data_IF_584448826305
#
_entry.id   IF_584448826305
#
_cell.length_a   1.000
_cell.length_b   1.000
_cell.length_c   1.000
_cell.angle_alpha   90.00
_cell.angle_beta   90.00
_cell.angle_gamma   90.00
#
_symmetry.space_group_name_H-M   'P 1'
#
loop_
_entity.id
_entity.type
_entity.pdbx_description
1 polymer ?
#
# COMPACT_ATOMS: atom_id res chain seq x y z
N UNK A 1 -10.20 -11.17 -7.69
CA UNK A 1 -8.55 -11.08 -7.92
C UNK A 1 -8.49 -9.72 -8.51
N UNK A 2 -7.49 -8.95 -8.26
CA UNK A 2 -6.83 -7.96 -8.73
C UNK A 2 -5.93 -8.63 -9.88
N UNK A 3 -5.03 -7.68 -10.46
CA UNK A 3 -3.86 -7.97 -11.34
C UNK A 3 -2.65 -6.91 -11.41
N UNK A 4 -1.63 -7.29 -11.35
CA UNK A 4 -0.33 -6.13 -11.24
C UNK A 4 -0.50 -4.83 -11.98
N UNK A 5 -0.58 -3.84 -11.87
CA UNK A 5 -0.53 -3.04 -13.35
C UNK A 5 -2.02 -2.63 -14.00
N UNK A 6 -3.35 -3.43 -13.21
CA UNK A 6 -4.42 -3.07 -14.27
C UNK A 6 -5.41 -1.85 -13.60
N UNK A 7 -5.76 -1.01 -14.42
CA UNK A 7 -6.35 0.32 -13.72
C UNK A 7 -8.39 -0.32 -13.67
N UNK A 8 -9.08 -0.06 -12.85
CA UNK A 8 -10.51 -0.65 -13.16
C UNK A 8 -11.30 0.80 -12.99
N UNK A 9 -12.46 0.57 -13.94
CA UNK A 9 -13.57 1.81 -13.82
C UNK A 9 -12.75 3.24 -14.26
N UNK A 10 -11.28 3.48 -15.07
CA UNK A 10 -10.61 4.58 -15.38
C UNK A 10 -9.95 5.35 -13.66
N UNK A 11 -9.76 4.52 -13.25
CA UNK A 11 -9.44 5.41 -12.06
C UNK A 11 -7.80 5.15 -11.89
N UNK A 12 -7.07 6.63 -10.97
CA UNK A 12 -6.01 7.23 -11.13
C UNK A 12 -5.07 5.93 -11.04
N UNK A 13 -5.11 5.09 -10.15
CA UNK A 13 -3.96 4.15 -9.68
C UNK A 13 -4.02 2.70 -10.04
N UNK A 14 -2.76 2.02 -10.57
CA UNK A 14 -3.04 0.74 -11.48
C UNK A 14 -3.29 -0.05 -9.51
N UNK A 15 -3.49 -1.27 -9.89
CA UNK A 15 -3.26 -2.09 -8.94
C UNK A 15 -2.28 -2.62 -8.86
N UNK A 16 -1.48 -2.70 -7.73
CA UNK A 16 0.12 -2.94 -7.24
C UNK A 16 0.51 -4.34 -7.24
N UNK A 17 -0.03 -5.25 -7.26
CA UNK A 17 0.38 -5.99 -7.09
C UNK A 17 -0.87 -7.38 -7.74
N UNK A 18 -0.26 -8.62 -7.83
CA UNK A 18 -1.09 -9.96 -7.64
C UNK A 18 -2.21 -10.27 -6.90
N UNK A 19 -3.41 -10.45 -7.00
CA UNK A 19 -3.81 -11.19 -5.01
C UNK A 19 -5.10 -10.77 -5.20
N UNK A 20 -5.96 -11.44 -4.09
CA UNK A 20 -6.95 -11.11 -3.52
C UNK A 20 -7.22 -10.15 -2.58
N UNK A 21 -8.19 -9.13 -2.70
CA UNK A 21 -8.13 -7.86 -2.20
C UNK A 21 -9.11 -8.65 -0.15
N UNK A 22 -8.65 -9.28 0.31
CA UNK A 22 -8.80 -9.92 1.38
C UNK A 22 -9.16 -9.14 3.43
N UNK A 23 -8.68 -7.37 2.59
CA UNK A 23 -9.35 -6.39 3.63
C UNK A 23 -9.21 -5.21 3.18
N UNK A 24 -10.44 -4.51 2.96
CA UNK A 24 -10.89 -2.85 2.94
C UNK A 24 -10.19 -2.25 3.91
N UNK A 25 -10.73 -0.46 3.14
CA UNK A 25 -10.42 0.50 4.60
C UNK A 25 -11.57 0.48 5.14
N UNK A 26 -11.33 0.66 6.64
CA UNK A 26 -12.43 0.61 7.76
C UNK A 26 -12.96 -0.28 8.42
N UNK A 27 -12.20 -1.69 7.30
CA UNK A 27 -12.67 -2.70 7.79
C UNK A 27 -12.26 -3.41 9.79
N UNK A 28 -12.63 -4.71 10.40
CA UNK A 28 -12.34 -4.50 11.59
C UNK A 28 -11.95 -6.30 11.72
N UNK A 29 -10.84 -6.35 11.99
CA UNK A 29 -10.29 -7.86 12.89
C UNK A 29 -10.59 -8.07 13.83
N UNK A 30 -10.48 -7.48 14.87
CA UNK A 30 -10.87 -7.16 16.19
C UNK A 30 -11.53 -6.26 16.75
N UNK A 31 -12.47 -6.53 17.55
CA UNK A 31 -13.15 -5.34 18.70
C UNK A 31 -12.42 -4.11 18.65
N UNK A 32 -12.76 -2.75 18.36
CA UNK A 32 -11.77 -1.70 18.48
C UNK A 32 -10.71 -1.30 17.51
N UNK A 33 -10.16 -2.19 16.61
CA UNK A 33 -8.91 -1.79 15.36
C UNK A 33 -10.22 -1.72 14.34
N UNK A 34 -9.50 -0.46 13.79
CA UNK A 34 -9.94 -0.18 12.07
C UNK A 34 -8.82 -0.22 11.46
N UNK A 35 -9.30 -0.75 9.90
CA UNK A 35 -8.08 -1.25 9.23
C UNK A 35 -7.61 0.07 8.25
N UNK A 36 -6.77 1.16 8.07
CA UNK A 36 -6.52 2.17 7.43
C UNK A 36 -5.90 1.91 6.05
N UNK A 37 -5.89 0.82 5.54
CA UNK A 37 -5.74 0.31 3.91
C UNK A 37 -6.21 -0.47 3.49
N UNK A 38 -5.87 -1.50 2.56
CA UNK A 38 -5.82 -2.73 1.83
C UNK A 38 -5.22 -3.79 2.07
N UNK A 39 -5.02 -4.87 2.62
CA UNK A 39 -4.69 -5.98 2.40
C UNK A 39 -4.66 -6.95 1.08
N UNK A 40 -4.28 -7.17 0.27
CA UNK A 40 -3.96 -8.07 -1.09
C UNK A 40 -3.04 -9.11 -1.09
N UNK A 41 -3.76 -10.37 -0.67
CA UNK A 41 -3.32 -11.45 -0.27
C UNK A 41 -2.87 -12.34 -2.29
N UNK A 42 -1.31 -12.40 -2.20
CA UNK A 42 -1.31 -13.55 -3.92
C UNK A 42 -1.52 -14.96 -3.42
N UNK A 43 -1.44 -15.46 -1.98
CA UNK A 43 -1.41 -17.28 -1.68
C UNK A 43 -0.03 -17.60 -1.86
N UNK A 44 0.97 -17.20 -2.47
CA UNK A 44 2.54 -17.57 -2.49
C UNK A 44 3.31 -17.16 -1.49
N UNK A 45 4.13 -17.99 -1.95
CA UNK A 45 5.35 -17.57 -0.60
C UNK A 45 6.16 -16.51 -0.55
N UNK A 46 7.05 -16.30 0.71
CA UNK A 46 7.38 -14.48 0.58
C UNK A 46 8.37 -14.22 -0.40
N UNK A 47 8.79 -13.02 -1.14
CA UNK A 47 9.41 -12.90 -1.63
C UNK A 47 9.09 -13.17 -3.37
N UNK A 48 8.15 -13.60 -3.35
CA UNK A 48 7.59 -14.34 -4.90
C UNK A 48 6.55 -13.09 -5.52
N UNK A 49 5.74 -12.73 -5.05
CA UNK A 49 5.00 -12.11 -5.57
C UNK A 49 5.35 -10.13 -5.46
N UNK A 50 5.46 -9.84 -7.12
CA UNK A 50 5.81 -8.34 -6.83
C UNK A 50 4.78 -7.38 -6.84
N UNK A 51 5.18 -6.43 -6.36
CA UNK A 51 4.72 -4.94 -5.72
C UNK A 51 5.30 -4.02 -6.59
N UNK A 52 4.66 -3.45 -7.46
CA UNK A 52 4.90 -2.19 -8.20
C UNK A 52 3.92 -0.76 -7.77
N UNK A 53 4.72 0.43 -8.17
CA UNK A 53 4.20 1.93 -7.71
C UNK A 53 2.54 1.37 -8.66
N UNK A 54 1.68 1.97 -7.60
CA UNK A 54 0.41 1.98 -7.65
C UNK A 54 0.46 3.47 -9.01
N UNK A 55 0.76 4.22 -8.62
CA UNK A 55 1.37 5.45 -9.07
C UNK A 55 2.54 6.27 -8.85
N UNK A 56 2.62 7.24 -10.10
CA UNK A 56 3.94 7.51 -10.20
C UNK A 56 4.22 8.71 -9.40
N UNK A 57 5.29 9.30 -8.56
CA UNK A 57 5.41 10.02 -7.56
C UNK A 57 7.10 9.99 -7.12
N UNK A 58 7.42 10.72 -5.88
CA UNK A 58 8.85 10.77 -5.55
C UNK A 58 9.10 9.35 -4.28
N UNK A 59 9.37 8.53 -4.67
CA UNK A 59 9.73 7.08 -3.34
C UNK A 59 10.74 8.06 -2.49
N UNK A 60 10.11 7.33 -1.12
CA UNK A 60 11.43 7.77 0.21
C UNK A 60 11.46 6.48 0.91
N UNK A 61 12.55 5.69 1.08
CA UNK A 61 12.76 4.82 2.39
C UNK A 61 13.53 5.24 2.95
N UNK A 62 12.85 5.19 4.81
CA UNK A 62 13.85 5.85 6.18
C UNK A 62 14.61 4.56 6.25
N UNK A 63 15.84 5.18 6.83
CA UNK A 63 17.10 4.76 7.24
C UNK A 63 16.90 3.84 8.10
N UNK A 64 15.93 3.63 8.50
CA UNK A 64 15.32 2.30 9.85
C UNK A 64 14.35 1.73 9.24
N UNK A 65 13.53 1.72 8.11
CA UNK A 65 12.84 1.24 7.52
C UNK A 65 13.09 -0.28 6.58
N UNK A 66 12.60 -1.23 7.56
CA UNK A 66 13.23 -2.84 7.17
C UNK A 66 12.17 -3.19 5.47
N UNK A 67 10.75 -3.15 5.56
CA UNK A 67 9.91 -3.56 4.74
C UNK A 67 9.39 -3.03 3.82
N UNK A 68 9.35 -1.65 4.22
CA UNK A 68 8.73 0.03 3.99
C UNK A 68 8.95 0.90 2.93
N UNK A 69 8.21 1.40 1.59
CA UNK A 69 8.92 2.23 1.38
C UNK A 69 7.37 3.31 0.77
N UNK A 70 7.75 4.72 1.00
CA UNK A 70 6.09 5.25 0.95
C UNK A 70 6.79 6.65 -0.65
N UNK A 71 5.53 6.95 -1.18
CA UNK A 71 5.77 7.51 -2.61
C UNK A 71 4.92 8.45 -2.43
N UNK A 72 5.04 9.80 -2.57
CA UNK A 72 5.10 11.30 -2.32
C UNK A 72 4.22 11.45 -3.83
N UNK A 73 3.07 11.85 -3.69
CA UNK A 73 2.17 12.19 -4.62
C UNK A 73 2.01 13.50 -4.79
N UNK A 74 2.69 14.95 -5.13
CA UNK A 74 2.45 15.84 -4.62
C UNK A 74 0.93 16.99 -5.50
N UNK A 75 0.52 16.22 -6.22
CA UNK A 75 -0.62 16.58 -6.91
C UNK A 75 -1.91 15.52 -6.61
N UNK A 76 -2.57 15.45 -5.72
CA UNK A 76 -3.55 14.02 -5.51
C UNK A 76 -4.31 14.27 -7.00
N UNK A 77 -4.60 13.33 -7.54
CA UNK A 77 -5.14 12.94 -8.96
C UNK A 77 -6.87 13.62 -8.33
N UNK A 78 -7.46 13.27 -7.38
CA UNK A 78 -8.56 13.33 -7.45
C UNK A 78 -8.99 14.80 -7.09
N UNK A 79 -7.66 15.19 -5.69
CA UNK A 79 -7.87 16.76 -6.01
C UNK A 79 -7.05 17.67 -6.03
N UNK A 80 -6.42 18.02 -6.61
CA UNK A 80 -5.04 18.44 -7.13
C UNK A 80 -4.23 19.98 -6.50
N UNK A 81 -5.41 20.29 -5.46
CA UNK A 81 -4.60 21.07 -4.04
C UNK A 81 -4.14 20.41 -3.52
N UNK A 82 -3.95 19.55 -2.98
CA UNK A 82 -3.88 19.03 -2.26
C UNK A 82 -2.80 17.74 -2.34
N UNK A 83 -1.62 17.32 -1.44
CA UNK A 83 -0.51 16.25 -1.34
C UNK A 83 -1.06 14.71 -0.86
N UNK A 84 -0.38 14.24 -1.31
CA UNK A 84 -0.82 13.04 -0.39
C UNK A 84 0.56 11.93 -0.83
N UNK A 85 0.66 11.10 -0.26
CA UNK A 85 1.39 9.58 0.15
C UNK A 85 1.28 8.62 -0.33
N UNK A 86 1.57 7.37 -0.96
CA UNK A 86 1.29 6.05 -0.92
C UNK A 86 1.97 4.92 -0.19
N UNK A 87 1.53 4.31 0.42
CA UNK A 87 2.37 3.61 1.92
C UNK A 87 2.94 2.37 1.55
N UNK A 88 3.68 1.89 1.51
CA UNK A 88 3.48 -0.04 1.66
C UNK A 88 4.46 -0.56 2.23
N UNK A 89 3.90 -1.61 2.82
CA UNK A 89 5.08 -2.17 3.68
C UNK A 89 4.59 -3.83 3.61
N UNK A 90 4.85 -5.04 4.98
CA UNK A 90 5.45 -5.87 4.74
C UNK A 90 6.40 -6.65 3.78
N UNK A 91 6.99 -5.88 3.05
CA UNK A 91 8.03 -6.59 1.97
C UNK A 91 9.56 -6.74 3.07
N UNK A 92 9.14 -7.88 3.64
CA UNK A 92 10.42 -8.50 4.28
C UNK A 92 9.90 -10.18 4.88
N UNK A 93 10.60 -10.88 4.71
CA UNK A 93 10.65 -12.41 5.87
C UNK A 93 10.45 -11.61 7.42
N UNK A 94 10.46 -12.72 8.02
CA UNK A 94 10.17 -12.73 9.33
C UNK A 94 10.91 -12.55 10.14
N UNK A 95 12.56 -13.05 9.77
CA UNK A 95 13.59 -12.19 9.93
C UNK A 95 14.05 -11.26 10.07
N UNK A 96 13.04 -10.23 8.82
CA UNK A 96 13.41 -9.06 8.51
C UNK A 96 14.29 -8.77 7.34
N UNK A 97 14.90 -9.96 6.62
CA UNK A 97 15.40 -9.72 5.48
C UNK A 97 14.21 -9.16 4.41
N UNK A 98 14.42 -7.69 4.01
CA UNK A 98 14.13 -7.51 3.22
C UNK A 98 13.95 -7.62 1.42
N UNK A 99 12.68 -7.39 1.06
CA UNK A 99 12.54 -7.48 -0.32
C UNK A 99 12.02 -6.54 -1.29
N UNK A 100 12.50 -5.30 -0.38
CA UNK A 100 12.28 -3.97 -1.09
C UNK A 100 13.55 -4.14 -1.82
N UNK A 101 12.75 -3.81 -3.58
CA UNK A 101 14.35 -3.85 -4.54
C UNK A 101 15.76 -2.98 -4.20
N UNK A 102 16.56 -3.52 -4.40
CA UNK A 102 18.15 -3.06 -4.30
C UNK A 102 18.18 -1.81 -5.35
N UNK A 103 17.12 -1.39 -5.90
CA UNK A 103 17.36 -0.04 -6.65
C UNK A 103 16.98 1.39 -5.59
N UNK A 104 16.11 0.74 -4.61
CA UNK A 104 15.88 1.65 -3.10
C UNK A 104 16.40 1.49 -1.85
N UNK A 105 18.07 1.50 -1.99
CA UNK A 105 18.41 0.85 -0.62
C UNK A 105 17.49 2.05 0.77
N UNK A 106 17.87 1.40 1.60
CA UNK A 106 17.72 2.15 3.04
C UNK A 106 18.43 3.49 2.56
N UNK A 107 17.47 4.70 3.39
CA UNK A 107 17.95 6.29 3.77
C UNK A 107 17.38 6.99 2.43
N UNK A 108 17.05 6.47 1.28
CA UNK A 108 16.70 7.17 -0.09
C UNK A 108 15.67 8.29 0.39
N UNK A 109 15.84 9.16 -0.34
CA UNK A 109 14.63 10.47 -0.43
C UNK A 109 14.38 10.46 -2.08
N UNK A 110 12.87 11.07 -2.12
CA UNK A 110 12.46 11.90 -3.32
C UNK A 110 12.26 11.08 -4.40
N UNK A 111 12.89 10.01 -4.82
CA UNK A 111 13.08 9.63 -5.71
C UNK A 111 11.95 9.17 -6.78
N UNK A 112 12.27 9.76 -7.81
CA UNK A 112 10.92 9.64 -8.94
C UNK A 112 11.01 8.27 -9.42
N UNK A 113 9.98 7.72 -9.26
CA UNK A 113 9.34 6.63 -9.62
C UNK A 113 8.42 6.62 -11.08
N UNK A 114 7.87 5.84 -12.01
CA UNK A 114 6.92 6.51 -12.53
C UNK A 114 5.81 4.51 -12.52
N UNK A 115 4.33 5.24 -12.22
CA UNK A 115 3.80 4.10 -12.00
C UNK A 115 4.11 2.81 -12.68
N UNK A 116 4.18 1.47 -11.91
CA UNK A 116 4.23 0.24 -12.67
C UNK A 116 6.09 -0.20 -12.29
N UNK A 117 6.75 0.73 -12.07
CA UNK A 117 8.15 0.99 -11.65
C UNK A 117 8.37 0.10 -10.15
N UNK A 118 8.99 -1.58 -10.14
CA UNK A 118 9.40 -2.79 -9.27
C UNK A 118 9.59 -1.92 -7.64
N UNK A 119 8.61 -1.98 -7.10
CA UNK A 119 9.44 -1.59 -5.63
C UNK A 119 9.74 -2.84 -4.48
N UNK A 120 9.51 -3.86 -5.06
CA UNK A 120 9.54 -5.43 -3.93
C UNK A 120 8.49 -6.35 -4.10
N UNK A 121 8.93 -7.04 -3.35
CA UNK A 121 7.96 -8.35 -3.09
C UNK A 121 7.15 -8.53 -1.88
N UNK A 122 5.72 -9.53 -1.82
CA UNK A 122 5.14 -9.33 -0.64
C UNK A 122 5.90 -10.59 0.13
N UNK A 123 5.66 -10.24 1.78
CA UNK A 123 6.27 -10.72 2.51
C UNK A 123 5.55 -10.56 3.84
N UNK A 124 6.48 -10.65 4.85
CA UNK A 124 5.20 -11.41 5.93
C UNK A 124 5.53 -10.98 7.42
N UNK A 125 6.21 -9.86 7.28
CA UNK A 125 7.38 -9.03 8.43
C UNK A 125 6.63 -7.97 9.03
N UNK A 126 5.99 -8.34 10.31
CA UNK A 126 4.98 -7.41 10.80
C UNK A 126 5.84 -6.56 12.09
N UNK A 127 7.27 -6.37 12.49
CA UNK A 127 7.70 -5.78 12.80
C UNK A 127 8.42 -6.67 14.12
N UNK A 128 7.96 -7.50 14.30
CA UNK A 128 8.18 -8.28 15.62
C UNK A 128 8.15 -9.83 14.94
N UNK A 129 9.39 -10.33 14.58
CA UNK A 129 10.04 -11.84 14.18
C UNK A 129 9.51 -12.94 14.63
N UNK A 130 8.83 -12.69 15.79
CA UNK A 130 8.07 -14.22 16.76
C UNK A 130 6.42 -13.74 16.35
N UNK A 131 5.83 -13.04 15.74
CA UNK A 131 4.45 -12.73 15.64
C UNK A 131 4.23 -12.24 14.02
N UNK A 132 5.00 -13.05 12.91
CA UNK A 132 4.50 -12.87 11.93
C UNK A 132 3.06 -12.87 11.04
N UNK A 133 2.99 -11.82 10.11
CA UNK A 133 1.92 -11.68 9.87
C UNK A 133 1.66 -12.68 8.30
N UNK A 134 0.04 -12.68 7.94
CA UNK A 134 -0.14 -13.46 6.59
C UNK A 134 1.05 -12.97 5.27
N UNK A 135 1.31 -13.69 4.22
CA UNK A 135 2.01 -12.75 3.03
C UNK A 135 0.88 -12.15 2.52
N UNK A 136 1.28 -10.57 2.25
CA UNK A 136 0.11 -9.74 1.63
C UNK A 136 1.26 -8.68 1.30
N UNK A 137 0.55 -7.31 0.63
CA UNK A 137 0.75 -6.01 0.29
C UNK A 137 -0.42 -5.64 1.22
N UNK A 138 0.15 -4.77 2.18
CA UNK A 138 -0.90 -3.41 2.83
C UNK A 138 -0.13 -2.42 1.98
N UNK A 139 -1.04 -1.40 1.49
CA UNK A 139 -1.14 0.25 0.97
C UNK A 139 -2.28 0.35 1.69
N UNK A 140 -1.71 2.11 1.97
CA UNK A 140 -2.58 2.77 2.28
C UNK A 140 -2.36 4.66 1.40
N UNK A 141 -3.42 5.04 1.52
CA UNK A 141 -3.06 6.39 1.17
C UNK A 141 -3.17 7.74 2.30
N UNK A 142 -2.20 8.22 2.62
CA UNK A 142 -1.54 8.53 3.81
C UNK A 142 -2.01 10.09 3.37
N UNK A 143 -2.50 10.97 4.50
CA UNK A 143 -2.47 12.09 4.57
C UNK A 143 -1.42 12.94 4.64
N UNK A 144 -0.94 14.06 4.18
CA UNK A 144 -0.21 15.11 4.56
C UNK A 144 -0.39 15.50 6.08
N UNK A 145 0.80 15.95 6.20
CA UNK A 145 0.98 16.78 7.86
C UNK A 145 0.40 18.30 7.35
N UNK A 146 0.30 18.86 6.26
CA UNK A 146 0.33 19.96 5.69
C UNK A 146 1.87 20.82 6.05
N UNK A 147 2.68 20.01 5.77
CA UNK A 147 3.92 20.75 5.76
C UNK A 147 5.19 20.24 5.47
N UNK A 148 3.95 19.02 4.26
CA UNK A 148 5.01 18.05 3.56
C UNK A 148 5.59 16.80 3.88
N UNK A 149 5.16 16.16 5.14
CA UNK A 149 5.39 15.31 5.24
C UNK A 149 4.29 13.75 5.67
N UNK A 150 4.21 12.91 6.10
CA UNK A 150 3.29 12.04 5.70
C UNK A 150 2.56 11.84 7.39
N UNK A 151 1.48 11.86 8.09
CA UNK A 151 0.75 11.37 9.03
C UNK A 151 0.86 9.67 8.95
N UNK A 152 0.89 9.37 10.55
CA UNK A 152 0.88 7.95 10.69
C UNK A 152 -0.45 6.81 10.39
N UNK A 153 0.50 5.96 9.36
CA UNK A 153 -0.55 5.35 8.91
C UNK A 153 -1.40 4.19 9.85
N UNK A 154 -1.02 4.10 10.86
CA UNK A 154 -1.70 3.04 12.15
C UNK A 154 -2.93 3.94 12.08
N UNK A 155 -3.33 5.10 12.17
CA UNK A 155 -4.32 5.81 12.58
C UNK A 155 -4.91 6.15 11.51
N UNK A 156 -6.43 5.35 11.14
CA UNK A 156 -7.64 5.50 9.84
C UNK A 156 -7.64 6.83 9.45
N UNK A 157 -8.26 7.74 10.57
CA UNK A 157 -8.13 9.24 10.22
C UNK A 157 -7.46 9.97 9.89
N UNK A 158 -5.43 9.51 9.71
CA UNK A 158 -4.79 9.97 8.95
C UNK A 158 -4.91 9.17 7.14
N UNK A 159 -6.00 8.95 6.62
CA UNK A 159 -5.80 7.58 5.45
C UNK A 159 -6.94 8.35 5.01
N UNK A 160 -6.89 7.88 3.81
CA UNK A 160 -8.21 8.29 2.59
C UNK A 160 -8.95 6.97 2.25
N UNK A 161 -10.27 7.12 2.25
CA UNK A 161 -10.92 5.89 1.61
C UNK A 161 -10.14 5.75 0.10
N UNK A 162 -9.45 4.44 -0.39
CA UNK A 162 -8.93 4.36 -1.30
C UNK A 162 -10.14 3.86 -2.79
N UNK A 163 -10.93 3.60 -2.46
CA UNK A 163 -11.91 3.49 -3.57
C UNK A 163 -12.32 4.58 -3.93
N UNK A 164 -11.90 5.63 -4.48
CA UNK A 164 -12.01 6.47 -6.05
C UNK A 164 -10.70 6.30 -6.65
N UNK A 165 -9.32 6.02 -6.09
CA UNK A 165 -8.16 6.03 -6.53
C UNK A 165 -8.21 4.71 -7.21
N UNK A 166 -8.35 3.37 -6.52
CA UNK A 166 -8.25 2.34 -7.26
C UNK A 166 -9.79 1.54 -8.38
N UNK A 167 -10.90 2.58 -8.02
CA UNK A 167 -12.05 2.19 -9.06
C UNK A 167 -13.36 0.87 -8.54
N UNK A 168 -12.74 0.42 -7.60
CA UNK A 168 -12.97 -0.64 -6.65
C UNK A 168 -13.83 -0.22 -5.38
N UNK A 169 -14.93 -0.66 -5.28
CA UNK A 169 -16.05 -0.26 -3.45
C UNK A 169 -15.08 -0.64 -2.43
N UNK A 170 -13.87 -0.11 -1.84
CA UNK A 170 -13.09 -0.29 -1.02
C UNK A 170 -13.10 0.03 0.74
N UNK A 171 -14.52 0.57 0.77
CA UNK A 171 -14.74 1.47 2.51
C UNK A 171 -15.75 0.30 2.88
N UNK A 172 -15.36 -0.56 4.17
CA UNK A 172 -16.44 -1.21 4.62
C UNK A 172 -17.35 -0.34 5.16
N UNK A 173 -17.75 0.92 5.35
CA UNK A 173 -19.03 1.23 5.67
C UNK A 173 -20.07 1.34 4.14
N UNK A 174 -19.58 1.17 2.99
CA UNK A 174 -20.02 1.50 1.81
C UNK A 174 -19.85 -0.32 0.88
N UNK A 175 -19.14 -1.11 1.24
CA UNK A 175 -19.17 -2.75 0.87
C UNK A 175 -18.99 -3.63 2.19
N UNK A 176 -20.09 -3.75 3.15
CA UNK A 176 -19.45 -4.88 3.54
C UNK A 176 -19.76 -6.03 3.52
N UNK A 177 -20.58 -6.76 1.89
CA UNK A 177 -20.70 -8.22 1.94
C UNK A 177 -19.99 -8.52 0.45
N UNK A 178 -19.58 -7.54 -0.14
CA UNK A 178 -18.54 -7.99 -1.72
C UNK A 178 -17.57 -8.25 -1.37
N UNK A 179 -16.72 -9.44 -2.37
CA UNK A 179 -15.35 -9.09 -2.45
C UNK A 179 -15.15 -8.20 -3.47
N UNK A 180 -14.78 -7.36 -4.03
CA UNK A 180 -14.21 -6.23 -4.82
C UNK A 180 -13.21 -6.88 -5.95
N UNK A 181 -13.64 -7.06 -7.15
CA UNK A 181 -13.13 -7.66 -8.12
C UNK A 181 -12.75 -6.54 -9.24
N UNK A 182 -11.49 -6.40 -10.20
CA UNK A 182 -11.46 -5.63 -11.16
C UNK A 182 -11.81 -6.60 -12.49
N UNK A 183 -13.29 -6.53 -13.36
CA UNK A 183 -13.26 -7.14 -14.69
C UNK A 183 -12.65 -5.87 -15.66
#
# INVERSE_FOLDING_TARGET
>A
MVTTGTQCNSAPFIFPTNGLIGFIWDDSFRPGHRHSGLDIFAGTEVGVTPIVAAYSGYLTRQEDWISTVIIRVPKDPLQPSRQIWVYYTHMANPSGISFVSSEFPSGIEEVFVEAGTLLGYQGNYSGDPLNPVGVHLHISIVEDDGFGNFKNELDIENTYDPSPYFGLPLNANENPDSIPVCE
#
